data_IF_533175317877
#
_entry.id   IF_533175317877
#
_cell.length_a   1.000
_cell.length_b   1.000
_cell.length_c   1.000
_cell.angle_alpha   90.00
_cell.angle_beta   90.00
_cell.angle_gamma   90.00
#
_symmetry.space_group_name_H-M   'P 1'
#
loop_
_entity.id
_entity.type
_entity.pdbx_description
1 polymer ?
#
# COMPACT_ATOMS: atom_id res chain seq x y z
N UNK A 1 -27.02 -28.14 4.95
CA UNK A 1 -26.93 -29.70 5.17
C UNK A 1 -26.91 -29.87 6.66
N UNK A 2 -28.08 -30.82 7.34
CA UNK A 2 -28.11 -30.86 8.29
C UNK A 2 -26.68 -31.60 8.99
N UNK A 3 -26.47 -31.18 10.21
CA UNK A 3 -25.48 -31.64 10.55
C UNK A 3 -25.61 -32.95 11.02
N UNK A 4 -26.29 -33.94 11.34
CA UNK A 4 -26.91 -35.11 12.39
C UNK A 4 -27.91 -36.26 11.60
N UNK A 5 -27.18 -35.96 10.01
CA UNK A 5 -27.72 -37.29 9.13
C UNK A 5 -26.69 -38.27 9.41
N UNK A 6 -26.67 -39.11 10.19
CA UNK A 6 -26.08 -40.42 10.74
C UNK A 6 -25.88 -41.26 9.08
N UNK A 7 -24.71 -41.29 8.37
CA UNK A 7 -24.83 -42.12 7.72
C UNK A 7 -23.69 -43.28 7.51
N UNK A 8 -23.92 -44.64 7.04
CA UNK A 8 -23.02 -45.67 7.35
C UNK A 8 -21.53 -45.63 6.53
N UNK A 9 -21.57 -45.03 5.48
CA UNK A 9 -20.07 -44.89 5.24
C UNK A 9 -19.04 -44.07 5.47
N UNK A 10 -19.63 -43.13 6.83
CA UNK A 10 -18.57 -42.39 7.54
C UNK A 10 -18.06 -43.13 9.31
N UNK A 11 -18.90 -44.39 9.18
CA UNK A 11 -19.29 -45.17 10.45
C UNK A 11 -17.59 -45.63 11.15
N UNK A 12 -16.59 -45.89 9.99
CA UNK A 12 -14.83 -45.97 10.29
C UNK A 12 -14.17 -44.60 9.59
N UNK A 13 -13.83 -44.38 10.73
CA UNK A 13 -12.91 -42.66 10.72
C UNK A 13 -11.55 -43.22 9.67
N UNK A 14 -11.27 -42.99 8.53
CA UNK A 14 -9.99 -43.03 7.67
C UNK A 14 -9.14 -42.24 8.58
N UNK A 15 -8.06 -42.78 9.21
CA UNK A 15 -7.22 -41.97 9.61
C UNK A 15 -6.43 -40.82 9.11
N UNK A 16 -6.41 -40.34 9.23
CA UNK A 16 -5.45 -38.81 8.67
C UNK A 16 -4.25 -38.99 8.25
N UNK A 17 -3.77 -38.76 7.44
CA UNK A 17 -2.26 -39.14 7.28
C UNK A 17 -1.45 -38.32 7.97
N UNK A 18 -0.44 -38.25 8.81
CA UNK A 18 0.40 -37.61 9.41
C UNK A 18 1.34 -36.32 8.59
N UNK A 19 0.73 -35.06 8.69
CA UNK A 19 1.51 -34.07 8.26
C UNK A 19 2.53 -33.67 8.66
N UNK A 20 3.18 -33.81 7.68
CA UNK A 20 4.67 -33.83 7.28
C UNK A 20 5.27 -32.15 7.21
N UNK A 21 5.67 -31.89 8.04
CA UNK A 21 6.18 -30.33 8.33
C UNK A 21 7.10 -30.28 7.60
N UNK A 22 7.48 -28.66 6.68
CA UNK A 22 8.06 -28.19 5.86
C UNK A 22 9.42 -28.01 6.79
N UNK A 23 11.02 -28.39 6.29
CA UNK A 23 12.23 -27.96 7.10
C UNK A 23 11.50 -26.66 7.40
N UNK A 24 12.37 -25.93 8.41
CA UNK A 24 12.50 -24.64 8.83
C UNK A 24 13.55 -23.94 7.76
N UNK A 25 12.94 -22.68 7.26
CA UNK A 25 13.65 -21.77 6.33
C UNK A 25 15.47 -21.19 7.30
N UNK A 26 16.02 -21.22 6.31
CA UNK A 26 17.34 -21.12 7.01
C UNK A 26 17.85 -19.69 6.02
N UNK A 27 17.78 -18.52 6.79
CA UNK A 27 18.63 -17.37 5.76
C UNK A 27 19.83 -17.40 5.55
N UNK A 28 20.14 -17.36 4.13
CA UNK A 28 21.16 -17.88 3.04
C UNK A 28 22.69 -17.00 4.19
N UNK A 29 22.20 -16.06 4.71
CA UNK A 29 23.40 -15.15 5.74
C UNK A 29 23.92 -15.94 7.42
N UNK A 30 22.96 -16.50 7.14
CA UNK A 30 23.26 -16.84 8.52
C UNK A 30 25.26 -17.55 8.82
N UNK A 31 25.16 -17.64 8.14
CA UNK A 31 27.06 -18.33 7.91
C UNK A 31 27.51 -17.01 7.79
N UNK A 32 27.52 -16.09 7.51
CA UNK A 32 28.08 -14.63 7.31
C UNK A 32 28.25 -14.07 8.66
N UNK A 33 26.68 -14.07 9.13
CA UNK A 33 26.54 -13.22 10.49
C UNK A 33 26.95 -13.94 11.89
N UNK A 34 27.75 -15.34 11.79
CA UNK A 34 28.05 -16.62 12.62
C UNK A 34 29.73 -15.96 12.51
N UNK A 35 30.15 -15.98 11.42
CA UNK A 35 31.66 -15.64 11.28
C UNK A 35 32.18 -14.24 11.35
N UNK A 36 30.87 -13.08 11.43
CA UNK A 36 31.03 -11.70 11.95
C UNK A 36 31.14 -11.87 13.46
N UNK A 37 30.10 -12.51 13.97
CA UNK A 37 30.52 -12.29 15.26
C UNK A 37 31.33 -12.70 15.84
N UNK A 38 31.77 -13.72 15.75
CA UNK A 38 33.11 -14.55 16.04
C UNK A 38 34.53 -14.33 15.90
N UNK A 39 34.33 -12.95 14.64
CA UNK A 39 35.82 -12.81 14.17
C UNK A 39 35.94 -11.04 15.40
N UNK A 40 35.12 -10.84 15.94
CA UNK A 40 34.72 -9.52 16.69
C UNK A 40 35.30 -10.14 18.57
N UNK A 41 35.28 -10.92 18.15
CA UNK A 41 35.47 -12.17 19.91
C UNK A 41 37.39 -12.24 19.77
N UNK A 42 38.06 -11.52 20.60
CA UNK A 42 39.36 -11.69 21.08
C UNK A 42 39.01 -12.54 22.03
N UNK A 43 40.13 -13.86 22.17
CA UNK A 43 39.70 -14.35 23.30
C UNK A 43 40.14 -14.13 25.13
N UNK A 44 40.86 -13.01 24.76
CA UNK A 44 40.52 -13.17 26.15
C UNK A 44 40.77 -10.99 26.31
N UNK A 45 40.07 -10.45 25.72
CA UNK A 45 39.66 -9.18 25.25
C UNK A 45 39.23 -8.76 27.07
N UNK A 46 38.51 -9.01 27.85
CA UNK A 46 38.16 -8.20 29.39
C UNK A 46 38.50 -8.34 30.23
N UNK A 47 39.07 -9.72 30.25
CA UNK A 47 40.21 -10.02 31.71
C UNK A 47 41.63 -10.46 31.09
N UNK A 48 41.94 -10.71 30.18
CA UNK A 48 43.54 -11.33 29.90
C UNK A 48 43.29 -12.89 29.86
N UNK A 49 44.62 -13.43 30.10
CA UNK A 49 44.85 -14.41 30.47
C UNK A 49 45.36 -14.51 31.76
N UNK A 50 44.52 -15.59 32.72
CA UNK A 50 44.84 -15.73 34.05
C UNK A 50 45.91 -16.10 34.24
N UNK A 51 47.30 -16.06 33.92
CA UNK A 51 49.22 -16.72 34.14
C UNK A 51 49.09 -15.96 32.76
N UNK A 52 50.63 -14.89 32.50
CA UNK A 52 51.26 -14.65 31.51
C UNK A 52 52.68 -14.98 31.40
N UNK A 53 52.76 -16.06 30.95
CA UNK A 53 54.25 -16.79 31.16
C UNK A 53 55.36 -16.14 30.24
N UNK A 54 55.74 -15.41 31.04
CA UNK A 54 56.84 -14.12 30.47
C UNK A 54 57.94 -14.89 29.48
N UNK A 55 58.13 -14.08 28.09
CA UNK A 55 59.14 -14.60 27.28
C UNK A 55 60.62 -14.75 27.96
N UNK A 56 61.30 -16.05 27.62
CA UNK A 56 62.14 -16.65 28.08
C UNK A 56 63.44 -15.26 27.65
N UNK A 57 64.44 -14.75 28.49
CA UNK A 57 65.14 -13.98 28.13
C UNK A 57 65.84 -13.48 26.68
N UNK A 58 66.20 -14.40 26.15
CA UNK A 58 67.19 -15.22 24.75
C UNK A 58 65.88 -14.22 23.17
N UNK A 59 64.44 -14.60 23.90
CA UNK A 59 63.67 -13.94 23.30
C UNK A 59 63.33 -12.40 23.22
N UNK A 60 64.49 -11.56 23.22
CA UNK A 60 64.44 -9.87 23.77
C UNK A 60 63.91 -9.58 22.31
N UNK A 61 63.51 -8.18 21.66
CA UNK A 61 62.95 -7.65 20.89
C UNK A 61 64.44 -7.10 19.92
N UNK A 62 64.41 -7.95 18.99
CA UNK A 62 65.01 -7.41 17.70
C UNK A 62 64.73 -6.21 16.90
N UNK A 63 65.68 -5.54 16.23
CA UNK A 63 65.44 -4.87 15.37
C UNK A 63 64.27 -5.16 14.29
N UNK A 64 63.50 -4.08 13.76
CA UNK A 64 62.92 -4.66 12.56
C UNK A 64 61.83 -5.66 12.96
N UNK A 65 61.89 -6.10 14.10
CA UNK A 65 60.54 -7.41 14.54
C UNK A 65 59.15 -6.70 14.50
N UNK A 66 58.10 -5.34 15.03
CA UNK A 66 56.96 -5.00 14.73
C UNK A 66 57.24 -4.39 13.50
N UNK A 67 57.62 -4.47 12.40
CA UNK A 67 57.26 -3.93 11.19
C UNK A 67 55.96 -4.55 10.52
N UNK A 68 55.18 -3.59 10.56
CA UNK A 68 53.75 -3.90 9.38
C UNK A 68 54.29 -3.23 8.28
N UNK A 69 54.60 -5.25 7.55
CA UNK A 69 54.72 -5.39 6.29
C UNK A 69 53.66 -5.16 5.41
N UNK A 70 53.29 -3.89 4.81
CA UNK A 70 52.25 -3.48 4.24
C UNK A 70 52.74 -4.43 2.40
N UNK A 71 51.70 -5.09 2.05
CA UNK A 71 51.78 -5.92 0.33
C UNK A 71 51.77 -4.46 -0.45
N UNK A 72 52.73 -4.29 -1.70
CA UNK A 72 52.66 -3.40 -2.45
C UNK A 72 51.62 -3.67 -3.32
N UNK A 73 50.71 -2.69 -2.59
CA UNK A 73 49.57 -2.52 -3.38
C UNK A 73 49.56 -2.07 -4.48
N UNK A 74 49.50 -2.26 -6.00
CA UNK A 74 49.54 -1.76 -7.45
C UNK A 74 48.12 -0.63 -7.13
N UNK A 75 48.62 0.63 -7.40
CA UNK A 75 47.69 1.79 -7.64
C UNK A 75 46.60 1.44 -8.58
N UNK A 76 46.95 0.64 -9.47
CA UNK A 76 45.97 0.17 -10.64
C UNK A 76 44.31 -0.76 -10.16
N UNK A 77 43.79 0.28 -9.51
CA UNK A 77 42.69 -0.16 -9.35
C UNK A 77 41.87 0.25 -10.94
N UNK A 78 41.68 -0.09 -11.92
CA UNK A 78 40.94 -0.03 -13.31
C UNK A 78 39.55 1.07 -12.25
N UNK A 79 39.59 2.50 -12.82
CA UNK A 79 38.50 3.10 -12.73
C UNK A 79 37.90 2.55 -13.56
N UNK A 80 36.21 2.37 -13.51
CA UNK A 80 35.70 2.30 -14.72
C UNK A 80 35.61 3.37 -15.70
N UNK A 81 35.58 2.82 -16.94
CA UNK A 81 35.96 3.96 -17.70
C UNK A 81 34.64 5.04 -17.33
N UNK A 82 35.09 6.47 -17.15
CA UNK A 82 34.03 7.36 -16.35
C UNK A 82 33.43 7.82 -17.58
N UNK A 83 32.19 6.85 -17.48
CA UNK A 83 31.25 7.81 -18.82
C UNK A 83 31.16 9.44 -18.54
N UNK A 84 32.09 9.72 -19.22
CA UNK A 84 31.91 11.23 -19.57
C UNK A 84 30.57 11.36 -19.65
N UNK A 85 29.69 11.90 -18.82
CA UNK A 85 28.91 12.45 -18.84
C UNK A 85 29.30 13.90 -19.79
N UNK A 86 28.51 13.79 -20.99
CA UNK A 86 28.69 15.27 -22.10
C UNK A 86 27.82 15.42 -21.50
N UNK A 87 27.47 16.41 -20.22
CA UNK A 87 27.10 17.76 -20.04
C UNK A 87 28.49 18.98 -20.56
N UNK A 88 28.29 19.28 -21.78
CA UNK A 88 29.02 20.58 -21.65
C UNK A 88 28.18 21.78 -21.07
N UNK A 89 28.31 21.80 -19.84
CA UNK A 89 28.31 22.70 -19.39
C UNK A 89 28.74 24.14 -19.51
N UNK A 90 27.98 24.67 -20.42
CA UNK A 90 28.99 25.71 -21.07
C UNK A 90 29.59 26.80 -20.23
N UNK A 91 31.18 26.27 -20.08
CA UNK A 91 31.89 27.21 -19.58
C UNK A 91 31.24 28.51 -19.68
N UNK A 92 30.58 29.23 -18.14
CA UNK A 92 30.52 30.42 -18.70
C UNK A 92 31.47 31.12 -18.65
N UNK A 93 31.38 32.31 -20.02
CA UNK A 93 32.58 33.38 -20.71
C UNK A 93 33.45 33.37 -19.58
N UNK A 94 35.00 32.97 -18.87
CA UNK A 94 36.07 33.43 -18.50
C UNK A 94 35.71 35.02 -17.97
N UNK A 95 35.37 35.33 -17.18
CA UNK A 95 35.55 36.75 -16.91
C UNK A 95 36.71 37.18 -16.73
N UNK A 96 37.48 38.07 -17.08
CA UNK A 96 38.65 38.11 -16.99
C UNK A 96 38.46 39.07 -16.01
N UNK A 97 38.19 39.26 -15.04
CA UNK A 97 38.09 39.56 -14.33
C UNK A 97 39.65 39.93 -13.30
N UNK A 98 40.23 40.41 -13.17
CA UNK A 98 41.64 40.28 -12.16
C UNK A 98 40.86 39.80 -11.15
N UNK A 99 41.59 38.98 -10.48
CA UNK A 99 41.62 38.03 -9.70
C UNK A 99 42.54 38.97 -8.98
N UNK A 100 42.03 40.39 -8.11
CA UNK A 100 42.41 41.02 -7.51
C UNK A 100 42.90 39.53 -5.93
N UNK A 101 44.59 39.31 -5.96
CA UNK A 101 44.60 38.79 -4.23
C UNK A 101 44.27 39.74 -4.00
N UNK A 102 43.39 39.67 -3.22
CA UNK A 102 42.62 40.77 -1.62
C UNK A 102 44.18 40.02 -0.38
N UNK A 103 45.03 41.30 0.00
CA UNK A 103 45.61 40.41 0.47
C UNK A 103 45.02 40.78 2.17
N UNK A 104 44.51 39.70 2.55
CA UNK A 104 43.29 39.35 3.69
C UNK A 104 44.35 39.73 4.96
N UNK A 105 44.28 40.65 6.15
CA UNK A 105 44.91 40.88 6.66
C UNK A 105 43.92 40.14 7.98
N UNK A 106 44.39 39.12 8.48
CA UNK A 106 43.79 37.99 9.27
C UNK A 106 43.84 38.59 10.77
N UNK A 107 44.33 39.33 11.12
CA UNK A 107 44.64 40.17 12.40
C UNK A 107 43.11 41.13 12.46
N UNK A 108 42.80 41.28 11.50
CA UNK A 108 41.49 42.67 11.44
C UNK A 108 40.48 41.63 11.49
N UNK A 109 40.50 40.87 10.20
CA UNK A 109 38.95 39.65 10.53
C UNK A 109 39.16 39.16 11.82
N UNK A 110 39.88 38.11 12.48
CA UNK A 110 39.50 37.81 13.39
C UNK A 110 39.39 39.05 14.76
N UNK A 111 40.35 40.17 14.83
CA UNK A 111 39.54 41.07 15.73
C UNK A 111 37.85 41.12 15.48
N UNK A 112 37.89 41.40 14.11
CA UNK A 112 36.23 41.84 14.01
C UNK A 112 35.41 40.54 14.38
N UNK A 113 35.91 39.23 14.35
CA UNK A 113 35.01 38.10 14.25
C UNK A 113 34.69 38.14 15.59
N UNK A 114 35.79 38.58 16.32
CA UNK A 114 35.70 38.43 17.77
C UNK A 114 34.78 39.12 18.24
N UNK A 115 34.72 40.41 17.73
CA UNK A 115 33.84 41.58 18.47
C UNK A 115 32.32 41.32 17.74
N UNK A 116 32.32 40.58 16.84
CA UNK A 116 30.91 40.52 16.23
C UNK A 116 30.67 38.95 16.53
N UNK A 117 31.30 38.11 17.70
CA UNK A 117 30.83 37.00 18.37
C UNK A 117 29.78 37.13 19.26
N UNK A 118 28.94 36.76 19.14
CA UNK A 118 27.76 36.33 19.82
C UNK A 118 27.91 35.29 21.30
N UNK A 119 28.20 35.85 22.76
CA UNK A 119 28.55 34.47 22.98
C UNK A 119 27.26 33.34 23.26
N UNK A 120 27.86 32.12 23.48
CA UNK A 120 26.99 30.69 23.49
C UNK A 120 25.74 31.09 24.34
N UNK A 121 24.84 30.95 24.24
CA UNK A 121 23.77 30.68 24.86
C UNK A 121 23.76 29.56 26.30
N UNK A 122 23.74 30.16 27.24
CA UNK A 122 23.74 29.83 28.26
C UNK A 122 22.87 28.25 28.61
N UNK A 123 23.87 26.73 29.33
CA UNK A 123 22.37 25.37 28.87
C UNK A 123 21.75 25.68 29.71
N UNK A 124 20.39 25.10 29.97
CA UNK A 124 20.05 25.39 31.00
C UNK A 124 20.31 24.39 32.20
N UNK A 125 20.47 24.63 33.28
CA UNK A 125 21.45 23.76 34.44
C UNK A 125 20.50 23.96 35.91
N UNK A 126 20.64 23.10 36.93
CA UNK A 126 20.17 23.00 37.95
C UNK A 126 21.16 22.40 38.75
N UNK A 127 21.37 22.80 40.22
CA UNK A 127 22.44 22.51 41.15
C UNK A 127 21.13 21.33 42.23
N UNK A 128 21.68 20.63 42.39
CA UNK A 128 19.88 19.96 43.05
C UNK A 128 20.86 19.08 44.77
N UNK A 129 22.07 18.81 44.12
CA UNK A 129 23.31 18.11 45.66
C UNK A 129 23.46 19.63 46.48
N UNK A 130 24.03 19.52 47.44
CA UNK A 130 24.73 20.27 48.68
C UNK A 130 25.95 20.25 48.41
N UNK A 131 26.22 19.12 47.52
CA UNK A 131 28.08 19.22 47.45
C UNK A 131 28.23 19.76 45.89
N UNK A 132 27.06 20.64 45.02
CA UNK A 132 27.50 21.32 43.88
C UNK A 132 27.09 20.20 42.44
N UNK A 133 26.77 19.47 42.48
CA UNK A 133 26.87 18.42 41.41
C UNK A 133 25.38 19.26 40.71
N UNK A 134 25.93 19.32 39.59
CA UNK A 134 24.54 19.96 38.60
C UNK A 134 24.93 19.54 37.33
N UNK A 135 23.45 19.13 36.38
CA UNK A 135 22.19 18.46 35.76
C UNK A 135 22.13 19.68 34.57
N UNK A 136 22.56 19.63 33.54
CA UNK A 136 21.93 20.01 32.35
C UNK A 136 20.46 18.97 31.97
N UNK A 137 19.46 20.37 31.96
CA UNK A 137 17.92 19.28 32.29
C UNK A 137 17.58 18.92 30.57
N UNK A 138 18.20 19.79 30.00
CA UNK A 138 17.50 19.26 28.12
C UNK A 138 18.54 17.72 28.10
N UNK A 139 19.66 17.34 28.50
CA UNK A 139 20.33 16.01 28.17
C UNK A 139 19.63 15.25 29.16
N UNK A 140 19.12 15.71 30.34
CA UNK A 140 18.29 14.87 31.55
C UNK A 140 17.02 14.23 30.93
N UNK A 141 16.53 15.35 30.04
CA UNK A 141 15.30 14.81 29.48
C UNK A 141 14.00 15.42 30.51
N UNK A 142 14.68 16.32 31.21
CA UNK A 142 13.78 16.58 32.15
C UNK A 142 13.10 17.96 31.81
N UNK A 143 13.02 18.99 30.44
CA UNK A 143 12.30 19.59 30.02
C UNK A 143 11.29 19.39 29.40
N UNK A 144 10.65 19.62 29.13
CA UNK A 144 9.09 19.42 28.02
C UNK A 144 9.30 19.91 26.82
N UNK A 145 10.41 19.50 25.91
CA UNK A 145 10.40 19.67 24.52
C UNK A 145 9.78 19.74 23.84
N UNK A 146 8.95 18.28 23.84
CA UNK A 146 7.52 18.17 22.67
C UNK A 146 6.71 18.62 23.11
N UNK A 147 6.21 19.39 23.99
CA UNK A 147 4.70 20.13 24.64
C UNK A 147 4.91 21.46 23.90
N UNK A 148 6.28 21.83 23.08
CA UNK A 148 6.30 23.49 23.14
C UNK A 148 6.29 23.64 21.46
N UNK A 149 6.02 22.12 20.52
CA UNK A 149 6.28 22.26 19.29
C UNK A 149 5.06 23.28 19.14
N UNK A 150 5.80 24.02 18.08
CA UNK A 150 4.72 24.42 16.72
C UNK A 150 3.28 23.44 16.41
N UNK A 151 3.67 22.52 16.22
CA UNK A 151 2.48 21.27 15.49
C UNK A 151 2.03 20.38 16.54
N UNK A 152 2.38 20.93 17.78
CA UNK A 152 1.42 19.62 18.76
C UNK A 152 0.21 20.03 18.79
N UNK A 153 -0.68 19.37 19.07
CA UNK A 153 -2.24 18.55 18.52
C UNK A 153 -2.39 18.61 17.37
N UNK A 154 -1.89 19.11 16.71
CA UNK A 154 -1.85 19.47 14.70
C UNK A 154 -1.93 18.25 14.33
N UNK A 155 -2.91 17.72 13.34
CA UNK A 155 -2.80 16.65 12.56
C UNK A 155 -1.94 16.68 11.39
N UNK A 156 -1.18 15.90 11.41
CA UNK A 156 0.33 15.79 10.33
C UNK A 156 -0.29 15.87 8.55
N UNK A 157 0.02 16.47 7.95
CA UNK A 157 -0.35 16.83 6.74
C UNK A 157 -0.51 15.26 5.90
N UNK A 158 0.13 14.72 6.04
CA UNK A 158 0.38 13.09 5.13
C UNK A 158 -0.93 12.47 6.18
N UNK A 159 -1.54 12.57 6.64
CA UNK A 159 -2.75 11.63 7.35
C UNK A 159 -4.16 12.53 6.54
N UNK A 160 -3.96 13.95 6.66
CA UNK A 160 -5.18 14.40 5.74
C UNK A 160 -4.72 14.07 4.39
N UNK A 161 -3.95 13.49 3.62
CA UNK A 161 -3.54 13.42 2.29
C UNK A 161 -4.25 12.09 2.20
N UNK A 162 -3.66 10.87 2.95
CA UNK A 162 -4.62 10.00 3.10
C UNK A 162 -5.78 9.10 3.33
N UNK A 163 -6.41 10.38 4.20
CA UNK A 163 -8.03 10.78 4.16
C UNK A 163 -8.93 11.36 2.91
N UNK A 164 -8.34 12.17 2.24
CA UNK A 164 -8.37 12.90 0.92
C UNK A 164 -8.59 11.69 -0.13
N UNK A 165 -7.39 10.75 -0.05
CA UNK A 165 -7.10 9.79 -0.72
C UNK A 165 -7.61 8.89 -0.81
N UNK A 166 -8.72 8.15 0.67
CA UNK A 166 -9.54 7.43 0.51
C UNK A 166 -11.05 7.97 0.39
N UNK A 167 -11.33 9.08 0.74
CA UNK A 167 -12.74 9.94 0.18
C UNK A 167 -12.92 10.25 -1.14
N UNK A 168 -11.24 10.48 -1.85
CA UNK A 168 -11.23 10.25 -3.52
C UNK A 168 -11.88 9.00 -3.80
N UNK A 169 -11.79 7.78 -3.28
CA UNK A 169 -11.45 6.65 -3.60
C UNK A 169 -12.62 5.48 -3.59
N UNK A 170 -13.29 6.16 -2.27
CA UNK A 170 -14.82 5.72 -2.04
C UNK A 170 -15.92 6.26 -3.43
N UNK A 171 -15.49 8.17 -3.20
CA UNK A 171 -15.99 8.60 -4.73
C UNK A 171 -16.87 7.55 -5.96
N UNK A 172 -15.25 7.11 -6.49
CA UNK A 172 -15.01 6.52 -7.27
C UNK A 172 -15.27 5.13 -7.55
N UNK A 173 -15.70 5.05 -6.70
CA UNK A 173 -16.30 3.20 -7.04
C UNK A 173 -17.40 3.34 -7.01
N UNK A 174 -18.09 4.52 -6.11
CA UNK A 174 -19.50 4.49 -6.12
C UNK A 174 -19.84 4.81 -7.74
N UNK A 175 -19.07 6.14 -8.49
CA UNK A 175 -18.97 5.99 -9.83
C UNK A 175 -18.93 5.23 -10.27
N UNK A 176 -18.31 4.20 -10.66
CA UNK A 176 -17.80 2.97 -11.29
C UNK A 176 -19.30 1.89 -10.99
N UNK A 177 -19.22 1.87 -9.93
CA UNK A 177 -20.80 1.06 -9.69
C UNK A 177 -22.32 1.32 -10.06
N UNK A 178 -22.42 3.27 -10.53
CA UNK A 178 -23.19 4.05 -10.96
C UNK A 178 -23.57 3.52 -12.38
N UNK A 179 -22.11 3.56 -13.01
CA UNK A 179 -21.61 3.72 -14.05
C UNK A 179 -22.16 2.40 -15.11
N UNK A 180 -21.74 1.28 -14.65
CA UNK A 180 -22.10 0.06 -14.92
C UNK A 180 -24.03 -0.18 -14.29
N UNK A 181 -24.45 -0.02 -15.83
CA UNK A 181 -25.50 -0.04 -16.19
C UNK A 181 -26.35 -1.26 -15.20
N UNK A 182 -27.10 -1.42 -14.64
CA UNK A 182 -27.82 -2.68 -13.90
C UNK A 182 -28.60 -3.36 -15.04
N UNK A 183 -28.26 -4.52 -15.21
CA UNK A 183 -28.67 -5.61 -16.36
C UNK A 183 -30.34 -5.32 -16.03
N UNK A 184 -31.20 -5.15 -15.49
CA UNK A 184 -32.52 -4.75 -15.52
C UNK A 184 -32.83 -3.20 -15.05
N UNK A 185 -33.92 -2.95 -16.30
CA UNK A 185 -34.81 -1.78 -15.64
C UNK A 185 -35.74 -2.09 -15.11
N UNK A 186 -36.13 -0.75 -14.03
CA UNK A 186 -37.16 -0.87 -13.47
C UNK A 186 -38.46 -0.52 -14.17
N UNK A 187 -39.69 -1.28 -14.51
CA UNK A 187 -40.57 -0.40 -15.20
C UNK A 187 -41.76 0.24 -14.37
N UNK A 188 -41.75 1.71 -14.80
CA UNK A 188 -42.13 2.59 -13.55
C UNK A 188 -43.63 2.30 -14.25
N UNK A 189 -45.06 2.38 -13.29
CA UNK A 189 -46.21 2.38 -13.07
C UNK A 189 -46.98 3.25 -14.41
N UNK A 190 -46.59 4.25 -14.82
CA UNK A 190 -46.89 5.18 -15.86
C UNK A 190 -46.99 4.27 -16.92
N UNK A 191 -45.81 3.44 -17.36
CA UNK A 191 -45.38 2.40 -18.64
C UNK A 191 -46.02 1.55 -18.66
N UNK A 192 -46.22 0.58 -17.98
CA UNK A 192 -46.97 -0.24 -17.16
C UNK A 192 -48.78 -0.02 -17.04
N UNK A 193 -49.20 0.69 -17.14
CA UNK A 193 -50.46 1.42 -17.28
C UNK A 193 -50.41 1.45 -18.62
N UNK A 194 -49.76 2.41 -19.02
CA UNK A 194 -50.04 2.58 -20.68
C UNK A 194 -50.21 1.37 -21.59
N UNK A 195 -49.19 0.22 -21.28
CA UNK A 195 -48.53 -1.01 -21.52
C UNK A 195 -50.29 -1.96 -21.73
N UNK A 196 -50.99 -1.73 -20.21
CA UNK A 196 -51.65 -2.62 -19.85
C UNK A 196 -52.82 -2.14 -20.63
N UNK A 197 -53.34 -0.87 -21.00
CA UNK A 197 -54.37 -0.27 -21.33
C UNK A 197 -54.47 -0.35 -22.96
N UNK A 198 -52.99 -0.92 -23.46
CA UNK A 198 -52.69 -0.86 -24.93
C UNK A 198 -53.09 -2.20 -25.03
N UNK A 199 -52.53 -3.57 -24.26
CA UNK A 199 -52.94 -4.73 -24.23
C UNK A 199 -54.48 -5.42 -24.33
N UNK A 200 -55.25 -4.18 -23.11
CA UNK A 200 -56.81 -4.72 -23.30
C UNK A 200 -57.58 -4.20 -24.24
N UNK A 201 -56.93 -2.71 -25.13
CA UNK A 201 -57.85 -2.32 -26.22
C UNK A 201 -57.84 -3.72 -27.33
N UNK A 202 -56.15 -4.21 -27.34
CA UNK A 202 -55.76 -5.38 -28.62
C UNK A 202 -56.47 -6.60 -28.18
N UNK A 203 -57.06 -6.78 -27.05
CA UNK A 203 -57.51 -7.99 -26.30
C UNK A 203 -58.97 -7.86 -27.23
N UNK A 204 -59.45 -6.69 -26.72
CA UNK A 204 -60.96 -6.25 -27.28
C UNK A 204 -61.07 -6.18 -28.81
N UNK A 205 -60.37 -5.82 -29.60
CA UNK A 205 -59.90 -5.83 -30.74
C UNK A 205 -60.01 -7.33 -31.70
N UNK A 206 -59.20 -8.16 -30.91
CA UNK A 206 -58.98 -9.41 -31.46
C UNK A 206 -60.50 -10.54 -30.78
N UNK A 207 -61.26 -9.87 -29.83
CA UNK A 207 -62.43 -10.83 -29.05
C UNK A 207 -63.31 -10.60 -29.75
N UNK A 208 -63.73 -8.55 -30.42
CA UNK A 208 -64.77 -8.56 -31.32
C UNK A 208 -64.43 -9.51 -32.92
N UNK A 209 -63.26 -9.87 -33.61
CA UNK A 209 -62.87 -10.45 -34.51
C UNK A 209 -63.28 -12.43 -34.36
N UNK A 210 -63.06 -12.83 -32.84
CA UNK A 210 -63.74 -13.56 -32.79
C UNK A 210 -65.19 -13.94 -32.47
N UNK A 211 -65.92 -12.60 -32.03
CA UNK A 211 -67.06 -12.94 -32.02
C UNK A 211 -67.58 -13.36 -33.31
N UNK A 212 -67.17 -12.27 -34.50
CA UNK A 212 -68.04 -12.25 -35.84
C UNK A 212 -67.11 -13.93 -36.08
N UNK A 213 -67.14 -14.93 -35.90
CA UNK A 213 -66.27 -15.69 -36.40
C UNK A 213 -68.06 -16.79 -36.68
N UNK A 214 -68.07 -17.48 -38.34
CA UNK A 214 -69.36 -18.07 -38.15
C UNK A 214 -69.28 -19.08 -37.23
N UNK A 215 -70.74 -19.43 -36.71
CA UNK A 215 -71.01 -20.30 -36.22
C UNK A 215 -70.77 -21.82 -36.94
N UNK A 216 -71.05 -21.93 -38.19
CA UNK A 216 -70.61 -22.93 -38.14
C UNK A 216 -68.82 -23.60 -39.33
N UNK A 217 -67.98 -24.17 -38.50
CA UNK A 217 -66.42 -24.21 -38.99
C UNK A 217 -66.20 -25.04 -39.34
N UNK A 218 -66.51 -25.71 -40.31
CA UNK A 218 -66.49 -27.41 -40.91
C UNK A 218 -64.94 -27.52 -41.78
N UNK A 219 -64.88 -26.03 -42.10
CA UNK A 219 -63.37 -26.20 -42.84
C UNK A 219 -62.04 -26.21 -42.37
N UNK A 220 -61.36 -26.62 -43.04
CA UNK A 220 -59.76 -26.58 -42.88
C UNK A 220 -59.63 -24.86 -42.09
N UNK A 221 -59.31 -23.92 -43.04
CA UNK A 221 -59.09 -22.74 -43.29
C UNK A 221 -59.94 -22.28 -41.93
N UNK A 222 -61.14 -22.24 -41.56
CA UNK A 222 -62.44 -21.66 -40.55
C UNK A 222 -61.35 -22.09 -39.35
N UNK A 223 -61.49 -23.45 -39.06
CA UNK A 223 -60.99 -24.23 -38.26
C UNK A 223 -59.56 -23.36 -37.74
N UNK A 224 -58.66 -23.13 -38.42
CA UNK A 224 -57.07 -23.15 -38.51
C UNK A 224 -57.33 -21.22 -37.91
N UNK A 225 -58.30 -20.35 -38.39
CA UNK A 225 -58.60 -19.18 -38.06
C UNK A 225 -58.86 -19.00 -36.69
N UNK A 226 -59.92 -19.56 -36.48
CA UNK A 226 -60.32 -19.66 -35.18
C UNK A 226 -59.18 -20.47 -33.88
N UNK A 227 -58.35 -21.35 -34.34
CA UNK A 227 -57.31 -21.68 -33.54
C UNK A 227 -56.44 -20.71 -32.93
N UNK A 228 -55.81 -20.02 -34.38
CA UNK A 228 -55.04 -18.60 -34.18
C UNK A 228 -55.69 -17.99 -33.42
N UNK A 229 -56.74 -17.42 -33.58
CA UNK A 229 -57.64 -16.73 -32.49
C UNK A 229 -57.74 -16.84 -31.12
N UNK A 230 -57.70 -17.70 -30.81
CA UNK A 230 -57.97 -18.53 -29.23
C UNK A 230 -56.47 -18.50 -29.07
N UNK A 231 -55.63 -18.76 -29.47
CA UNK A 231 -54.10 -18.46 -28.74
C UNK A 231 -53.71 -17.46 -29.15
N UNK A 232 -53.91 -16.65 -29.99
CA UNK A 232 -53.70 -14.94 -29.60
C UNK A 232 -54.31 -14.39 -28.21
N UNK A 233 -55.92 -14.55 -28.06
CA UNK A 233 -56.21 -14.23 -26.83
C UNK A 233 -55.87 -14.81 -25.42
N UNK A 234 -55.11 -16.01 -25.28
CA UNK A 234 -54.49 -16.63 -24.53
C UNK A 234 -53.58 -16.35 -24.26
N UNK A 235 -52.81 -15.88 -25.08
CA UNK A 235 -51.73 -15.26 -24.68
C UNK A 235 -51.72 -13.73 -24.27
N UNK A 236 -52.33 -13.26 -24.73
CA UNK A 236 -52.70 -11.62 -24.22
C UNK A 236 -53.29 -11.56 -22.74
N UNK A 237 -53.89 -12.68 -22.88
CA UNK A 237 -54.61 -12.79 -21.08
C UNK A 237 -53.80 -13.12 -20.12
N UNK A 238 -52.30 -14.14 -20.69
CA UNK A 238 -51.57 -14.40 -19.82
C UNK A 238 -50.50 -12.95 -19.44
N UNK A 239 -50.69 -12.29 -20.61
CA UNK A 239 -49.59 -11.50 -20.24
C UNK A 239 -50.44 -10.20 -19.18
N UNK A 240 -51.71 -9.90 -20.14
CA UNK A 240 -52.12 -9.09 -18.94
C UNK A 240 -52.30 -9.44 -17.74
N UNK A 241 -52.58 -10.60 -17.43
CA UNK A 241 -52.60 -11.85 -16.18
C UNK A 241 -51.13 -11.14 -15.23
N UNK A 242 -50.22 -11.60 -15.65
CA UNK A 242 -48.66 -11.17 -15.54
C UNK A 242 -48.53 -9.62 -15.09
N UNK A 243 -48.82 -8.66 -15.95
CA UNK A 243 -48.64 -7.27 -15.33
C UNK A 243 -49.73 -6.84 -14.73
N UNK A 244 -50.91 -7.21 -14.07
CA UNK A 244 -51.61 -7.13 -13.42
C UNK A 244 -51.07 -7.67 -11.37
N UNK A 245 -50.79 -8.97 -11.85
CA UNK A 245 -50.60 -9.69 -10.18
C UNK A 245 -49.02 -9.27 -9.87
N UNK A 246 -48.11 -8.96 -10.89
CA UNK A 246 -46.53 -8.12 -10.18
C UNK A 246 -46.43 -6.77 -10.68
N UNK A 247 -47.00 -5.86 -9.70
CA UNK A 247 -46.86 -4.61 -9.48
C UNK A 247 -45.16 -3.97 -9.94
N UNK A 248 -43.79 -4.68 -9.16
CA UNK A 248 -43.04 -4.89 -9.61
C UNK A 248 -41.89 -5.54 -10.49
N UNK A 249 -42.02 -4.90 -11.84
CA UNK A 249 -41.33 -5.33 -12.87
C UNK A 249 -40.11 -4.59 -13.59
N UNK A 250 -39.16 -5.61 -13.75
CA UNK A 250 -37.89 -5.19 -14.48
C UNK A 250 -37.40 -6.31 -15.72
N UNK A 251 -37.13 -5.65 -16.82
CA UNK A 251 -36.87 -5.87 -18.12
C UNK A 251 -35.73 -5.88 -18.46
N UNK A 252 -35.20 -6.72 -18.93
CA UNK A 252 -33.63 -6.65 -19.80
C UNK A 252 -34.20 -5.84 -20.65
N UNK A 253 -32.99 -4.86 -21.14
CA UNK A 253 -32.83 -4.39 -21.96
C UNK A 253 -31.75 -4.69 -23.21
N UNK A 254 -31.71 -5.74 -24.34
CA UNK A 254 -31.09 -6.34 -25.32
C UNK A 254 -30.63 -5.47 -26.51
#
# INVERSE_FOLDING_TARGET
MSKDQENIRYLIQIPKPPVIKPPIHRSVFNKSIKRDYRSNRSCHQTMGYAEVNPNHPSKFLKKHTRIVKRPFVDTLKPEPPNKQCIRRCSRSPKVKGKINKVERNFLHENIADVIRKVPPLPKHRVQDSRNGHVMVLDEAGLEPTYVSKKNFGKTPSYIKKILKDKEMEKVAEVERVKAIKPPLRYLPEEERMELLKGMKANWDELYTEFLLLPMVIDSVPKINRKARLENQLNNLEKDINLLERYPSLYVCDN
#
